data_IF_898118554095
#
_entry.id   IF_898118554095
#
_cell.length_a   1.000
_cell.length_b   1.000
_cell.length_c   1.000
_cell.angle_alpha   90.00
_cell.angle_beta   90.00
_cell.angle_gamma   90.00
#
_symmetry.space_group_name_H-M   'P 1'
#
loop_
_entity.id
_entity.type
_entity.pdbx_description
1 polymer ?
#
# COMPACT_ATOMS: atom_id res chain seq x y z
N UNK A 1 21.23 33.98 11.89
CA UNK A 1 21.81 32.64 11.12
C UNK A 1 21.98 31.97 12.14
N UNK A 2 20.98 30.75 11.71
CA UNK A 2 20.74 28.81 12.29
C UNK A 2 20.51 28.51 11.20
N UNK A 3 21.42 27.41 11.58
CA UNK A 3 22.23 26.48 11.00
C UNK A 3 20.81 25.21 10.03
N UNK A 4 21.00 25.23 9.28
CA UNK A 4 20.01 24.30 8.15
C UNK A 4 20.21 22.57 8.36
N UNK A 5 19.53 22.40 9.65
CA UNK A 5 19.87 20.80 9.47
C UNK A 5 19.12 19.35 8.37
N UNK A 6 20.82 19.70 7.26
CA UNK A 6 20.29 18.53 6.79
C UNK A 6 20.29 16.96 7.25
N UNK A 7 19.46 16.71 7.24
CA UNK A 7 18.33 15.44 7.27
C UNK A 7 19.12 14.50 6.05
N UNK A 8 20.69 13.80 6.38
CA UNK A 8 21.59 12.75 5.80
C UNK A 8 20.23 11.31 5.90
N UNK A 9 19.30 11.09 4.92
CA UNK A 9 19.18 10.17 4.15
C UNK A 9 20.09 8.51 5.02
N UNK A 10 19.32 7.89 5.37
CA UNK A 10 19.52 6.67 6.26
C UNK A 10 19.08 5.67 4.70
N UNK A 11 19.93 5.53 3.94
CA UNK A 11 19.35 4.60 2.82
C UNK A 11 19.52 3.40 2.88
N UNK A 12 18.86 2.57 3.62
CA UNK A 12 19.54 1.38 3.85
C UNK A 12 17.76 0.61 4.11
N UNK A 13 16.76 -0.46 3.77
CA UNK A 13 17.53 -1.54 3.14
C UNK A 13 16.52 -1.75 1.52
N UNK A 14 16.54 -2.48 0.96
CA UNK A 14 16.18 -3.63 -0.04
C UNK A 14 16.13 -4.51 0.55
N UNK A 15 14.59 -5.14 1.00
CA UNK A 15 14.78 -6.47 -0.15
C UNK A 15 13.52 -6.37 -0.91
N UNK A 16 13.62 -7.07 -2.09
CA UNK A 16 12.88 -7.44 -3.32
C UNK A 16 11.57 -7.53 -2.53
N UNK A 17 10.51 -7.61 -1.91
CA UNK A 17 9.52 -7.83 -1.36
C UNK A 17 8.69 -7.97 -2.20
N UNK A 18 8.07 -9.40 -3.02
CA UNK A 18 7.84 -9.59 -3.91
C UNK A 18 6.05 -8.85 -3.75
N UNK A 19 5.78 -8.28 -2.25
CA UNK A 19 4.76 -8.40 -1.51
C UNK A 19 4.56 -6.40 -2.36
N UNK A 20 5.56 -5.86 -2.78
CA UNK A 20 5.51 -4.60 -2.81
C UNK A 20 5.61 -4.12 -4.45
N UNK A 21 6.04 -5.08 -4.98
CA UNK A 21 5.25 -5.28 -6.71
C UNK A 21 4.16 -5.33 -6.72
N UNK A 22 3.46 -6.06 -6.13
CA UNK A 22 1.91 -6.89 -6.09
C UNK A 22 1.46 -5.12 -5.61
N UNK A 23 2.21 -4.90 -4.68
CA UNK A 23 1.31 -3.59 -4.23
C UNK A 23 1.31 -2.09 -5.39
N UNK A 24 2.18 -2.18 -5.77
CA UNK A 24 2.68 -1.20 -7.14
C UNK A 24 1.90 -1.14 -8.26
N UNK A 25 1.37 -3.06 -8.61
CA UNK A 25 0.63 -3.48 -9.46
C UNK A 25 -0.76 -3.21 -9.76
N UNK A 26 -1.16 -3.53 -8.44
CA UNK A 26 -2.49 -3.07 -7.98
C UNK A 26 -2.61 -1.17 -7.90
N UNK A 27 -1.80 -0.59 -7.52
CA UNK A 27 -1.84 0.78 -7.79
C UNK A 27 -1.74 1.81 -8.90
N UNK A 28 -1.24 0.72 -9.59
CA UNK A 28 -0.97 1.33 -10.94
C UNK A 28 -2.21 1.06 -11.49
N UNK A 29 -2.60 -0.34 -11.63
CA UNK A 29 -4.05 -0.79 -12.07
C UNK A 29 -5.58 0.10 -11.81
N UNK A 30 -5.11 0.71 -10.33
CA UNK A 30 -6.24 1.51 -10.11
C UNK A 30 -6.30 2.66 -10.74
N UNK A 31 -4.82 3.42 -10.63
CA UNK A 31 -4.89 4.39 -11.94
C UNK A 31 -5.23 5.07 -12.78
N UNK A 32 -4.81 3.84 -13.53
CA UNK A 32 -5.70 3.66 -15.13
C UNK A 32 -6.81 3.26 -14.94
N UNK A 33 -7.39 2.85 -14.62
CA UNK A 33 -9.06 2.33 -14.01
C UNK A 33 -9.93 3.86 -13.84
N UNK A 34 -9.18 5.05 -13.15
CA UNK A 34 -9.49 6.29 -12.84
C UNK A 34 -9.52 7.22 -14.42
N UNK A 35 -8.59 6.74 -15.48
CA UNK A 35 -8.16 7.47 -16.37
C UNK A 35 -7.55 8.18 -16.60
N UNK A 36 -5.99 7.91 -15.39
CA UNK A 36 -4.68 8.73 -15.44
C UNK A 36 -4.03 7.93 -16.46
N UNK A 37 -2.95 8.41 -17.51
CA UNK A 37 -2.14 7.33 -18.07
C UNK A 37 -0.97 7.14 -17.51
N UNK A 38 -0.51 5.87 -17.91
CA UNK A 38 0.69 5.14 -17.40
C UNK A 38 2.00 6.34 -16.84
N UNK A 39 2.08 6.65 -18.16
CA UNK A 39 3.19 7.80 -17.83
C UNK A 39 2.63 8.55 -16.48
N UNK A 40 1.95 9.29 -16.31
CA UNK A 40 1.38 10.38 -14.97
C UNK A 40 1.29 8.68 -13.53
N UNK A 41 0.84 8.05 -13.94
CA UNK A 41 1.15 6.77 -12.71
C UNK A 41 2.55 6.71 -12.57
N UNK A 42 3.40 6.37 -13.24
CA UNK A 42 4.75 6.51 -12.98
C UNK A 42 5.55 7.68 -12.12
N UNK A 43 4.99 8.59 -12.62
CA UNK A 43 5.46 9.88 -12.46
C UNK A 43 5.08 10.01 -10.74
N UNK A 44 3.59 9.94 -10.66
CA UNK A 44 3.36 9.63 -9.03
C UNK A 44 4.32 8.51 -7.86
N UNK A 45 4.34 7.28 -8.69
CA UNK A 45 5.33 6.40 -7.75
C UNK A 45 6.76 7.17 -7.67
N UNK A 46 7.28 7.45 -8.67
CA UNK A 46 8.62 8.22 -8.58
C UNK A 46 8.51 9.44 -7.71
N UNK A 47 7.38 10.17 -7.48
CA UNK A 47 7.35 11.26 -6.18
C UNK A 47 6.80 10.33 -4.82
N UNK A 48 6.43 9.55 -4.93
CA UNK A 48 6.28 8.71 -3.46
C UNK A 48 7.72 7.98 -3.19
N UNK A 49 8.49 7.81 -3.86
CA UNK A 49 9.78 7.55 -3.78
C UNK A 49 9.99 5.99 -3.87
N UNK A 50 9.25 5.37 -4.77
CA UNK A 50 9.49 4.28 -5.51
C UNK A 50 10.72 4.64 -6.79
N UNK A 51 11.80 3.62 -6.47
CA UNK A 51 12.42 3.42 -7.84
C UNK A 51 12.21 2.45 -9.07
N UNK A 52 12.70 3.30 -10.24
CA UNK A 52 12.35 3.03 -11.35
C UNK A 52 12.46 1.90 -11.54
N UNK A 53 13.15 0.42 -11.89
CA UNK A 53 12.76 -0.81 -11.58
C UNK A 53 11.99 -1.22 -11.06
N UNK A 54 11.57 -1.28 -9.50
CA UNK A 54 10.28 -1.87 -8.81
C UNK A 54 9.11 -1.40 -9.59
N UNK A 55 8.52 -0.12 -10.36
CA UNK A 55 7.85 0.48 -11.17
C UNK A 55 7.98 -0.03 -12.44
N UNK A 56 9.04 -0.77 -13.33
CA UNK A 56 9.04 -1.55 -14.26
C UNK A 56 8.42 -3.04 -14.04
N UNK A 57 9.10 -3.51 -12.95
CA UNK A 57 8.42 -5.07 -12.96
C UNK A 57 7.21 -5.39 -12.33
N UNK A 58 6.56 -3.99 -11.87
CA UNK A 58 5.10 -3.83 -11.56
C UNK A 58 4.43 -3.84 -13.04
N UNK A 59 4.49 -2.89 -13.53
CA UNK A 59 4.11 -3.05 -14.81
C UNK A 59 4.15 -4.23 -15.39
N UNK A 60 5.27 -4.73 -15.62
CA UNK A 60 5.49 -5.87 -16.55
C UNK A 60 4.55 -6.89 -15.78
N UNK A 61 4.61 -6.94 -14.22
CA UNK A 61 3.42 -8.19 -13.73
C UNK A 61 2.31 -8.04 -13.33
N UNK A 62 1.63 -6.12 -13.91
CA UNK A 62 -0.19 -6.20 -14.20
C UNK A 62 0.26 -6.80 -15.85
N UNK A 63 0.78 -6.64 -16.58
CA UNK A 63 0.32 -7.24 -17.69
C UNK A 63 0.01 -8.61 -17.73
N UNK A 64 0.97 -9.54 -17.20
CA UNK A 64 1.12 -11.06 -16.94
C UNK A 64 -0.40 -11.35 -16.38
N UNK A 65 -0.99 -10.90 -15.28
CA UNK A 65 -1.78 -11.11 -14.41
C UNK A 65 -3.48 -10.86 -15.16
N UNK A 66 -3.00 -9.54 -16.34
CA UNK A 66 -4.37 -9.81 -17.10
C UNK A 66 -4.76 -10.63 -18.08
N UNK A 67 -3.37 -11.46 -18.17
CA UNK A 67 -3.48 -12.36 -19.56
C UNK A 67 -3.69 -14.01 -19.03
N UNK A 68 -4.22 -14.17 -17.59
CA UNK A 68 -4.22 -15.35 -16.77
C UNK A 68 -5.70 -15.29 -16.50
N UNK A 69 -6.65 -14.66 -16.28
CA UNK A 69 -7.86 -14.80 -16.34
C UNK A 69 -8.95 -15.18 -17.41
N UNK A 70 -8.41 -15.75 -18.40
CA UNK A 70 -8.97 -16.11 -19.84
C UNK A 70 -8.62 -17.57 -20.08
N UNK A 71 -9.34 -17.95 -19.03
CA UNK A 71 -9.36 -19.52 -19.31
C UNK A 71 -10.17 -19.37 -20.58
N UNK A 72 -9.94 -20.50 -21.65
CA UNK A 72 -10.40 -20.46 -22.77
C UNK A 72 -11.98 -21.32 -22.72
N UNK A 73 -13.33 -20.46 -22.03
CA UNK A 73 -14.03 -21.21 -21.78
C UNK A 73 -14.64 -22.04 -23.60
N UNK A 74 -14.54 -22.74 -23.32
CA UNK A 74 -15.43 -23.57 -24.90
C UNK A 74 -15.74 -22.38 -25.54
N UNK A 75 -15.49 -21.98 -26.64
CA UNK A 75 -16.77 -21.06 -27.27
C UNK A 75 -17.86 -22.00 -28.12
N UNK A 76 -18.97 -22.30 -27.41
CA UNK A 76 -20.03 -22.01 -27.99
C UNK A 76 -20.40 -20.77 -29.01
N UNK A 77 -20.51 -21.45 -30.24
CA UNK A 77 -21.35 -20.73 -31.57
C UNK A 77 -21.51 -19.56 -31.78
N UNK A 78 -21.66 -18.51 -32.66
CA UNK A 78 -21.82 -16.98 -32.29
C UNK A 78 -23.15 -16.64 -33.12
N UNK A 79 -23.77 -16.40 -31.92
CA UNK A 79 -25.28 -15.62 -32.35
C UNK A 79 -25.13 -14.23 -32.87
N UNK A 80 -25.32 -14.16 -34.43
CA UNK A 80 -25.01 -12.83 -34.63
C UNK A 80 -26.44 -11.96 -34.13
N UNK A 81 -26.21 -11.55 -33.24
CA UNK A 81 -27.15 -9.77 -33.00
C UNK A 81 -26.93 -8.87 -33.62
N UNK A 82 -27.17 -8.14 -34.74
CA UNK A 82 -26.73 -7.28 -35.33
C UNK A 82 -26.22 -5.43 -34.62
N UNK A 83 -25.13 -5.13 -34.90
CA UNK A 83 -24.55 -4.38 -34.23
C UNK A 83 -25.55 -3.31 -34.47
N UNK A 84 -26.28 -2.52 -33.32
CA UNK A 84 -26.67 -1.45 -33.15
C UNK A 84 -25.42 -0.71 -32.55
N UNK A 85 -25.06 0.79 -33.78
CA UNK A 85 -24.29 1.46 -33.48
C UNK A 85 -24.44 2.53 -32.38
N UNK A 86 -23.99 2.64 -31.55
CA UNK A 86 -24.86 4.18 -30.58
C UNK A 86 -23.38 4.93 -31.13
N UNK A 87 -24.29 6.14 -31.97
CA UNK A 87 -24.04 7.34 -32.57
C UNK A 87 -23.27 8.15 -31.71
N UNK A 88 -22.41 8.22 -31.89
CA UNK A 88 -21.48 9.40 -31.13
C UNK A 88 -21.72 10.62 -31.29
N UNK A 89 -22.48 10.85 -29.99
CA UNK A 89 -22.64 12.23 -29.52
C UNK A 89 -21.19 13.12 -29.61
N UNK A 90 -21.28 14.22 -30.55
CA UNK A 90 -20.32 15.17 -29.78
C UNK A 90 -20.24 15.77 -28.79
N UNK A 91 -19.90 15.40 -27.29
CA UNK A 91 -20.32 16.15 -26.58
C UNK A 91 -19.56 17.33 -26.64
N UNK A 92 -20.00 18.45 -26.84
CA UNK A 92 -19.12 19.87 -26.92
C UNK A 92 -19.68 20.08 -25.54
N UNK A 93 -18.34 19.72 -24.59
CA UNK A 93 -18.47 20.52 -23.23
C UNK A 93 -18.01 21.41 -23.21
N UNK A 94 -18.57 22.60 -23.11
CA UNK A 94 -17.93 24.16 -23.00
C UNK A 94 -16.53 23.83 -22.21
N UNK A 95 -15.20 24.36 -22.79
CA UNK A 95 -13.95 24.26 -22.11
C UNK A 95 -14.09 25.39 -21.53
N UNK A 96 -15.02 25.27 -20.47
CA UNK A 96 -15.37 26.17 -19.06
C UNK A 96 -13.34 26.09 -18.61
N UNK A 97 -13.07 27.43 -18.88
CA UNK A 97 -11.66 27.87 -18.74
C UNK A 97 -11.68 26.98 -17.03
N UNK A 98 -10.16 26.28 -16.88
CA UNK A 98 -9.36 25.44 -16.14
C UNK A 98 -8.93 26.50 -15.58
N UNK A 99 -9.77 27.54 -14.58
CA UNK A 99 -9.41 28.62 -13.59
C UNK A 99 -8.85 27.43 -12.68
N UNK A 100 -7.25 27.71 -13.00
CA UNK A 100 -6.70 27.26 -11.55
C UNK A 100 -7.14 27.82 -10.49
N UNK A 101 -8.05 26.44 -10.13
CA UNK A 101 -7.92 25.92 -8.70
C UNK A 101 -6.31 25.80 -8.42
N UNK A 102 -5.75 27.08 -8.36
CA UNK A 102 -5.19 27.32 -6.77
C UNK A 102 -6.61 26.86 -5.83
N UNK A 103 -6.39 25.75 -5.94
CA UNK A 103 -6.74 25.70 -4.29
C UNK A 103 -5.74 26.18 -3.71
N UNK A 104 -6.25 26.80 -3.04
CA UNK A 104 -5.77 27.52 -1.61
C UNK A 104 -5.29 26.31 -0.73
N UNK A 105 -4.04 25.90 -0.96
CA UNK A 105 -3.27 25.03 -0.26
C UNK A 105 -4.49 25.40 0.88
N UNK A 106 -5.08 24.21 1.15
CA UNK A 106 -5.76 24.59 2.46
C UNK A 106 -4.37 24.60 3.34
N UNK A 107 -4.52 25.54 3.66
CA UNK A 107 -3.47 26.11 4.74
C UNK A 107 -3.25 24.89 5.95
N UNK A 108 -2.11 23.93 5.56
CA UNK A 108 -2.32 22.90 6.48
C UNK A 108 -1.81 23.19 8.06
N UNK A 109 -2.70 23.55 8.80
CA UNK A 109 -2.37 23.40 9.89
C UNK A 109 -1.76 22.43 9.71
N UNK A 110 -0.52 22.77 10.61
CA UNK A 110 0.55 21.39 10.49
C UNK A 110 -0.20 20.16 11.10
N UNK A 111 -0.36 19.41 10.20
CA UNK A 111 -1.79 18.49 10.99
C UNK A 111 -0.72 17.31 11.91
N UNK A 112 -1.16 17.31 13.16
CA UNK A 112 -0.57 16.60 13.90
C UNK A 112 0.55 15.74 13.47
N UNK A 113 1.78 15.58 13.59
CA UNK A 113 2.25 14.31 12.59
C UNK A 113 1.61 13.21 13.31
N UNK A 114 1.12 12.67 12.33
CA UNK A 114 0.78 11.05 12.51
C UNK A 114 1.77 10.49 12.67
N UNK A 115 2.45 10.13 13.47
CA UNK A 115 3.60 9.40 14.03
C UNK A 115 2.69 7.88 13.63
N UNK A 116 3.47 7.29 12.78
CA UNK A 116 2.94 5.97 12.09
C UNK A 116 2.55 4.99 13.73
N UNK A 117 1.49 5.06 13.88
CA UNK A 117 0.85 4.01 15.10
C UNK A 117 1.45 2.56 14.51
N UNK A 118 2.69 2.58 15.01
CA UNK A 118 2.62 0.88 14.81
C UNK A 118 1.52 0.17 15.12
N UNK A 119 0.58 -0.69 14.23
CA UNK A 119 -0.26 -1.70 14.33
C UNK A 119 0.29 -2.51 15.50
N UNK A 120 0.23 -2.25 16.47
CA UNK A 120 1.03 -3.31 17.51
C UNK A 120 0.06 -4.29 17.68
N UNK A 121 0.56 -5.76 17.29
CA UNK A 121 -0.56 -6.58 16.66
C UNK A 121 -0.47 -7.90 17.77
N UNK A 122 -1.76 -7.75 18.44
CA UNK A 122 -1.90 -7.48 19.97
C UNK A 122 -1.46 -9.35 20.33
N UNK A 123 -1.08 -10.49 19.27
CA UNK A 123 -0.70 -11.54 19.46
C UNK A 123 0.92 -11.61 20.25
N UNK A 124 1.78 -10.40 20.19
CA UNK A 124 2.76 -10.78 21.45
C UNK A 124 2.81 -10.27 22.47
N UNK A 125 1.91 -9.50 22.19
CA UNK A 125 1.63 -9.17 24.47
C UNK A 125 1.32 -10.32 24.73
N UNK A 126 0.56 -11.01 24.31
CA UNK A 126 -0.54 -12.21 24.99
C UNK A 126 0.97 -13.23 25.09
N UNK A 127 1.36 -13.52 24.03
CA UNK A 127 2.48 -14.42 24.56
C UNK A 127 3.71 -14.08 26.04
N UNK A 128 4.25 -12.41 25.83
CA UNK A 128 4.87 -12.04 27.03
C UNK A 128 4.61 -12.27 28.04
N UNK A 129 2.92 -12.18 28.15
CA UNK A 129 2.11 -11.73 29.45
C UNK A 129 2.03 -13.39 30.53
N UNK A 130 1.91 -14.49 29.35
CA UNK A 130 1.86 -16.10 29.24
C UNK A 130 3.07 -16.25 30.20
N UNK A 131 3.98 -15.84 29.29
CA UNK A 131 5.82 -16.68 29.98
C UNK A 131 5.90 -16.11 31.34
N UNK A 132 5.49 -14.69 31.72
CA UNK A 132 5.80 -14.22 33.00
C UNK A 132 4.47 -14.88 34.46
N UNK A 133 3.37 -15.47 33.63
CA UNK A 133 2.67 -15.66 34.47
C UNK A 133 3.05 -17.38 35.32
N UNK A 134 3.89 -17.92 33.97
CA UNK A 134 4.26 -19.64 34.73
C UNK A 134 5.82 -19.33 35.39
N UNK A 135 6.44 -17.93 35.23
CA UNK A 135 7.62 -17.39 36.07
C UNK A 135 7.38 -17.67 37.56
N UNK A 136 5.67 -16.61 37.35
CA UNK A 136 5.94 -16.52 38.69
C UNK A 136 5.30 -17.47 39.68
N UNK A 137 4.55 -18.49 38.79
CA UNK A 137 3.51 -20.14 39.57
C UNK A 137 5.15 -20.84 40.02
N UNK A 138 6.38 -20.75 39.15
CA UNK A 138 7.46 -21.74 39.44
C UNK A 138 8.17 -20.94 40.69
N UNK A 139 8.10 -19.76 40.70
CA UNK A 139 8.89 -18.88 41.51
C UNK A 139 8.43 -19.65 43.59
N UNK A 140 6.98 -19.26 43.16
CA UNK A 140 5.85 -19.50 44.39
C UNK A 140 6.01 -20.95 44.63
N UNK A 141 5.92 -21.75 43.99
CA UNK A 141 6.36 -23.30 43.73
C UNK A 141 7.60 -23.59 44.96
N UNK A 142 8.43 -22.81 44.76
CA UNK A 142 9.89 -23.37 44.77
C UNK A 142 10.38 -22.80 46.47
N UNK A 143 9.85 -21.34 46.23
CA UNK A 143 9.52 -20.63 47.83
C UNK A 143 8.96 -21.41 48.74
N UNK A 144 7.36 -22.13 48.33
CA UNK A 144 6.59 -22.53 49.20
C UNK A 144 7.27 -23.94 49.50
N UNK A 145 7.79 -24.53 49.08
CA UNK A 145 8.61 -26.00 49.25
C UNK A 145 9.87 -25.35 50.29
N UNK A 146 10.56 -24.61 50.34
CA UNK A 146 11.84 -24.08 50.45
C UNK A 146 11.38 -23.69 52.44
N UNK A 147 9.85 -23.00 52.53
CA UNK A 147 9.26 -22.23 53.10
C UNK A 147 9.42 -23.06 54.67
N UNK A 148 9.34 -24.37 54.80
CA UNK A 148 9.51 -25.30 56.17
C UNK A 148 10.69 -25.65 56.23
N UNK A 149 12.16 -25.59 55.28
CA UNK A 149 13.10 -25.50 55.59
C UNK A 149 13.99 -24.32 56.20
N UNK A 150 13.32 -23.08 55.90
CA UNK A 150 13.83 -21.43 56.19
C UNK A 150 13.06 -21.72 57.82
N UNK A 151 12.06 -21.57 57.97
CA UNK A 151 11.21 -21.38 59.34
C UNK A 151 11.04 -22.67 59.51
#
# INVERSE_FOLDING_TARGET
MSPHARWRNPRIVNPANANREEELAGGLKNALERGATLQQAKQSFLNSGYSPQEIQNAIQKMHSTSTQIIKPIKQESPIQTPIQTPIQTPIQTPIKPLAQQTQALPQQTPAPIQTPTKKYSPTTTIIILSIVGVIIIIISLVVGLFWNNIF
#
